data_IF_388455132474
#
_entry.id   IF_388455132474
#
_cell.length_a   1.000
_cell.length_b   1.000
_cell.length_c   1.000
_cell.angle_alpha   90.00
_cell.angle_beta   90.00
_cell.angle_gamma   90.00
#
_symmetry.space_group_name_H-M   'P 1'
#
loop_
_entity.id
_entity.type
_entity.pdbx_description
1 polymer ?
#
# COMPACT_ATOMS: atom_id res chain seq x y z
N UNK A 1 74.88 12.90 50.53
CA UNK A 1 73.46 12.44 51.05
C UNK A 1 72.80 12.58 49.82
N UNK A 2 72.14 11.54 49.27
CA UNK A 2 71.93 11.45 47.75
C UNK A 2 70.02 11.73 47.79
N UNK A 3 69.33 12.49 46.89
CA UNK A 3 68.26 12.01 46.27
C UNK A 3 66.82 12.69 47.06
N UNK A 4 65.73 13.14 46.46
CA UNK A 4 65.23 12.79 45.51
C UNK A 4 64.25 13.61 44.66
N UNK A 5 64.02 14.30 43.56
CA UNK A 5 63.01 14.78 42.78
C UNK A 5 62.25 14.00 42.63
N UNK A 6 60.66 14.09 42.98
CA UNK A 6 59.53 13.55 42.41
C UNK A 6 59.10 14.06 41.56
N UNK A 7 58.99 13.17 40.19
CA UNK A 7 58.32 13.79 39.16
C UNK A 7 56.54 13.21 39.11
N UNK A 8 55.77 13.53 39.04
CA UNK A 8 54.09 13.97 39.02
C UNK A 8 53.66 13.63 37.51
N UNK A 9 53.83 12.46 36.68
CA UNK A 9 53.45 12.01 35.72
C UNK A 9 51.73 12.48 35.55
N UNK A 10 51.03 13.40 34.78
CA UNK A 10 49.74 13.80 34.75
C UNK A 10 49.49 12.50 33.68
N UNK A 11 48.99 11.49 34.44
CA UNK A 11 48.71 10.42 33.84
C UNK A 11 47.10 10.18 33.74
N UNK A 12 46.52 11.02 33.89
CA UNK A 12 44.86 10.81 34.47
C UNK A 12 43.77 11.74 33.49
N UNK A 13 44.20 12.95 32.73
CA UNK A 13 43.81 13.05 32.07
C UNK A 13 43.51 13.21 30.52
N UNK A 14 44.22 11.78 30.09
CA UNK A 14 43.63 11.33 28.50
C UNK A 14 42.64 10.25 28.55
N UNK A 15 42.21 9.35 29.69
CA UNK A 15 41.31 8.80 30.28
C UNK A 15 40.21 9.24 29.59
N UNK A 16 39.71 10.29 29.95
CA UNK A 16 38.21 11.14 29.80
C UNK A 16 37.61 11.40 28.65
N UNK A 17 39.03 11.59 27.44
CA UNK A 17 38.89 12.32 26.33
C UNK A 17 38.61 10.81 25.28
N UNK A 18 38.56 9.63 25.87
CA UNK A 18 38.43 8.65 24.53
C UNK A 18 36.79 8.12 24.86
N UNK A 19 36.60 8.40 25.90
CA UNK A 19 34.78 7.93 26.42
C UNK A 19 33.94 8.50 25.93
N UNK A 20 34.22 10.08 25.84
CA UNK A 20 33.28 11.04 24.79
C UNK A 20 32.86 10.75 23.67
N UNK A 21 34.15 10.34 22.60
CA UNK A 21 34.05 10.06 21.15
C UNK A 21 33.27 9.00 20.86
N UNK A 22 33.22 8.28 21.75
CA UNK A 22 32.63 6.46 21.19
C UNK A 22 30.78 6.59 21.42
N UNK A 23 30.44 7.66 22.11
CA UNK A 23 29.18 7.66 22.50
C UNK A 23 28.06 8.25 21.67
N UNK A 24 28.87 9.01 20.66
CA UNK A 24 28.29 9.91 20.08
C UNK A 24 27.85 9.12 18.48
N UNK A 25 28.02 7.98 17.63
CA UNK A 25 27.66 7.39 16.93
C UNK A 25 26.78 6.59 16.83
N UNK A 26 25.94 6.23 17.93
CA UNK A 26 24.35 5.55 18.05
C UNK A 26 23.37 6.14 17.54
N UNK A 27 23.42 7.19 17.83
CA UNK A 27 21.75 8.34 17.38
C UNK A 27 21.41 8.36 15.54
N UNK A 28 22.50 7.84 15.18
CA UNK A 28 21.62 8.40 12.85
C UNK A 28 21.79 6.94 13.00
N UNK A 29 20.68 5.98 12.60
CA UNK A 29 19.49 6.90 12.04
C UNK A 29 18.03 6.81 11.94
N UNK A 30 18.04 7.13 12.57
CA UNK A 30 15.98 7.13 13.16
C UNK A 30 15.26 7.88 12.65
N UNK A 31 15.68 8.92 12.03
CA UNK A 31 14.88 10.46 11.67
C UNK A 31 14.71 10.27 9.97
N UNK A 32 14.88 9.12 9.75
CA UNK A 32 14.41 8.91 8.22
C UNK A 32 14.22 7.21 8.12
N UNK A 33 12.71 7.35 9.09
CA UNK A 33 11.51 6.66 9.24
C UNK A 33 10.48 7.87 8.38
N UNK A 34 10.87 7.67 7.67
CA UNK A 34 8.84 8.96 6.62
C UNK A 34 8.07 8.04 7.24
N UNK A 35 7.58 8.47 8.22
CA UNK A 35 6.28 8.01 8.38
C UNK A 35 5.48 7.55 7.54
N UNK A 36 5.27 6.56 7.20
CA UNK A 36 4.25 5.88 6.16
C UNK A 36 2.93 5.88 7.09
N UNK A 37 1.97 7.61 6.71
CA UNK A 37 0.97 7.84 6.92
C UNK A 37 0.13 6.69 6.30
N UNK A 38 -0.02 5.79 7.71
CA UNK A 38 -0.90 4.84 7.62
C UNK A 38 -2.45 5.21 6.70
N UNK A 39 -2.24 5.46 5.30
CA UNK A 39 -3.17 5.60 4.42
C UNK A 39 -4.31 3.81 4.45
N UNK A 40 -4.14 3.11 5.25
CA UNK A 40 -4.61 1.95 5.43
C UNK A 40 -4.70 1.83 7.36
N UNK A 41 -6.04 1.81 7.49
CA UNK A 41 -6.74 2.09 8.55
C UNK A 41 -6.63 0.54 9.29
N UNK A 42 -7.23 0.07 10.46
CA UNK A 42 -6.82 -0.69 11.01
C UNK A 42 -7.84 -1.80 10.89
N UNK A 43 -8.52 -1.82 9.72
CA UNK A 43 -9.58 -2.73 8.64
C UNK A 43 -8.81 -2.59 7.77
N UNK A 44 -7.69 -2.68 7.12
CA UNK A 44 -6.98 -2.86 5.76
C UNK A 44 -7.56 -2.00 5.06
N UNK A 45 -8.06 -1.06 5.33
CA UNK A 45 -8.88 -0.02 3.83
C UNK A 45 -8.55 0.85 3.48
N UNK A 46 -8.05 1.77 2.39
CA UNK A 46 -8.04 2.78 2.58
C UNK A 46 -8.90 3.91 3.08
N UNK A 47 -7.64 5.30 3.74
CA UNK A 47 -8.21 6.47 4.40
C UNK A 47 -9.03 6.99 3.20
N UNK A 48 -10.40 7.72 3.63
CA UNK A 48 -11.38 8.50 2.69
C UNK A 48 -10.46 9.56 1.96
N UNK A 49 -9.05 10.44 2.39
CA UNK A 49 -8.63 11.13 1.71
C UNK A 49 -7.76 10.45 0.65
N UNK A 50 -6.67 9.55 0.67
CA UNK A 50 -6.14 8.78 0.36
C UNK A 50 -7.35 7.87 -1.14
N UNK A 51 -8.23 7.58 -0.92
CA UNK A 51 -9.31 7.13 -1.49
C UNK A 51 -9.90 8.41 -2.77
N UNK A 52 -9.78 9.91 -2.42
CA UNK A 52 -10.66 10.90 -2.94
C UNK A 52 -8.99 11.42 -3.95
N UNK A 53 -8.01 11.22 -3.37
CA UNK A 53 -6.90 11.77 -4.53
C UNK A 53 -6.84 10.44 -5.29
N UNK A 54 -6.91 9.25 -5.38
CA UNK A 54 -7.00 8.47 -6.16
C UNK A 54 -7.57 8.58 -7.20
N UNK A 55 -9.27 8.68 -7.00
CA UNK A 55 -10.02 9.23 -7.96
C UNK A 55 -10.08 10.41 -8.40
N UNK A 56 -9.73 11.22 -7.86
CA UNK A 56 -9.28 12.80 -8.63
C UNK A 56 -8.63 12.66 -9.82
N UNK A 57 -7.50 11.43 -9.62
CA UNK A 57 -6.14 11.11 -10.82
C UNK A 57 -7.34 10.48 -11.82
N UNK A 58 -8.09 9.19 -11.54
CA UNK A 58 -8.45 8.54 -12.52
C UNK A 58 -9.68 9.70 -13.42
N UNK A 59 -10.63 10.49 -12.56
CA UNK A 59 -11.02 11.51 -13.63
C UNK A 59 -10.38 12.13 -14.39
N UNK A 60 -9.11 13.14 -13.88
CA UNK A 60 -8.67 13.71 -14.38
C UNK A 60 -7.56 12.99 -16.15
N UNK A 61 -7.24 11.65 -15.32
CA UNK A 61 -6.79 10.46 -16.71
C UNK A 61 -7.83 10.57 -17.86
N UNK A 62 -8.66 10.19 -17.43
CA UNK A 62 -9.97 10.40 -18.75
C UNK A 62 -10.40 10.97 -19.41
N UNK A 63 -10.03 11.95 -18.85
CA UNK A 63 -10.13 13.44 -19.95
C UNK A 63 -8.98 14.09 -20.53
N UNK A 64 -7.80 12.92 -20.48
CA UNK A 64 -6.66 12.85 -21.46
C UNK A 64 -5.35 13.43 -21.04
N UNK A 65 -5.52 13.72 -19.40
CA UNK A 65 -4.28 14.22 -18.46
C UNK A 65 -3.41 13.01 -18.37
N UNK A 66 -1.80 12.93 -19.55
CA UNK A 66 -1.23 11.88 -19.41
C UNK A 66 -0.40 11.26 -18.02
N UNK A 67 -0.36 12.66 -16.98
CA UNK A 67 0.74 12.85 -16.22
C UNK A 67 -0.15 12.18 -14.87
N UNK A 68 -1.71 12.85 -14.89
CA UNK A 68 -2.86 12.50 -13.83
C UNK A 68 -2.91 10.63 -14.17
N UNK A 69 -2.90 9.91 -15.13
CA UNK A 69 -3.06 8.61 -15.71
C UNK A 69 -1.35 8.12 -14.85
N UNK A 70 -0.49 8.33 -14.65
CA UNK A 70 0.98 7.95 -14.83
C UNK A 70 0.79 7.66 -12.91
N UNK A 71 0.69 9.10 -12.54
CA UNK A 71 0.04 9.60 -11.53
C UNK A 71 -1.09 8.17 -10.57
N UNK A 72 -2.20 7.97 -11.41
CA UNK A 72 -2.83 7.48 -10.77
C UNK A 72 -2.43 5.66 -10.93
N UNK A 73 -1.34 5.49 -12.15
CA UNK A 73 -1.14 4.13 -11.85
C UNK A 73 0.22 3.21 -11.02
N UNK A 74 1.01 4.60 -10.11
CA UNK A 74 1.98 4.72 -9.40
C UNK A 74 1.06 4.62 -7.97
N UNK A 75 -0.28 5.17 -7.91
CA UNK A 75 -1.27 5.30 -6.48
C UNK A 75 -1.19 3.58 -6.56
N UNK A 76 -1.61 3.47 -7.52
CA UNK A 76 -2.77 1.84 -7.76
C UNK A 76 -1.92 0.97 -7.03
N UNK A 77 -0.51 1.07 -7.57
CA UNK A 77 0.83 -0.37 -7.27
C UNK A 77 1.25 0.32 -5.60
N UNK A 78 1.16 1.33 -4.98
CA UNK A 78 1.31 1.88 -3.68
C UNK A 78 0.44 1.53 -2.80
N UNK A 79 -1.05 1.39 -3.28
CA UNK A 79 -2.05 1.43 -2.76
C UNK A 79 -2.53 -0.11 -2.27
N UNK A 80 -2.27 -0.88 -3.37
CA UNK A 80 -2.29 -2.51 -3.65
C UNK A 80 -1.36 -3.25 -2.94
N UNK A 81 0.24 -2.43 -2.16
CA UNK A 81 1.19 -2.93 -1.71
C UNK A 81 0.67 -2.58 -0.55
N UNK A 82 0.24 -1.57 0.09
CA UNK A 82 -0.13 -1.12 1.58
C UNK A 82 -0.88 -2.25 1.81
N UNK A 83 -2.35 -2.54 0.90
CA UNK A 83 -3.98 -2.96 1.52
C UNK A 83 -3.46 -4.39 1.23
N UNK A 84 -1.66 -5.04 0.98
CA UNK A 84 -1.54 -6.33 0.48
C UNK A 84 -0.67 -6.71 1.93
N UNK A 85 0.23 -5.83 2.18
CA UNK A 85 1.00 -6.05 3.67
C UNK A 85 0.17 -6.00 4.90
N UNK A 86 -0.98 -4.91 4.99
CA UNK A 86 -1.67 -4.83 6.10
C UNK A 86 -2.97 -6.41 5.86
N UNK A 87 -3.00 -6.98 5.36
CA UNK A 87 -4.02 -8.21 4.64
C UNK A 87 -2.75 -9.24 5.49
N UNK A 88 -1.43 -9.27 5.37
CA UNK A 88 -0.61 -10.63 5.59
C UNK A 88 -0.60 -10.39 6.90
N UNK A 89 -0.45 -9.38 7.54
CA UNK A 89 -0.24 -9.29 8.98
C UNK A 89 -1.40 -9.36 9.66
N UNK A 90 -2.80 -8.78 9.31
CA UNK A 90 -4.33 -8.97 10.05
C UNK A 90 -4.79 -10.32 9.23
N UNK A 91 -5.66 -11.03 10.28
CA UNK A 91 -6.84 -12.25 9.08
C UNK A 91 -8.36 -11.02 9.11
N UNK A 92 -8.48 -10.54 7.88
CA UNK A 92 -10.09 -9.84 8.16
C UNK A 92 -11.25 -11.27 7.01
N UNK A 93 -12.08 -10.61 8.04
CA UNK A 93 -13.03 -11.83 7.92
C UNK A 93 -13.34 -11.37 5.84
N UNK A 94 -13.93 -12.53 5.24
CA UNK A 94 -14.11 -12.61 4.36
C UNK A 94 -15.35 -11.70 4.00
N UNK A 95 -15.10 -10.81 2.77
CA UNK A 95 -16.20 -9.39 2.73
C UNK A 95 -16.17 -10.02 1.00
N UNK A 96 -16.82 -10.79 0.54
CA UNK A 96 -17.12 -10.57 -0.82
C UNK A 96 -18.22 -10.51 -1.23
N UNK A 97 -17.79 -9.59 -2.24
CA UNK A 97 -18.88 -9.13 -3.32
C UNK A 97 -19.06 -9.61 -5.05
N UNK A 98 -20.09 -10.15 -5.68
CA UNK A 98 -20.36 -10.11 -7.04
C UNK A 98 -20.37 -9.09 -7.69
N UNK A 99 -19.78 -9.05 -8.62
CA UNK A 99 -19.56 -7.54 -9.14
C UNK A 99 -20.25 -8.54 -11.25
N UNK A 100 -21.12 -8.13 -11.40
CA UNK A 100 -21.94 -8.48 -12.44
C UNK A 100 -21.72 -7.25 -13.97
N UNK A 101 -20.98 -7.82 -15.05
CA UNK A 101 -20.45 -6.85 -15.93
C UNK A 101 -21.47 -6.97 -17.10
N UNK A 102 -22.17 -6.15 -17.09
CA UNK A 102 -23.10 -6.06 -18.65
C UNK A 102 -21.98 -5.13 -19.52
N UNK A 103 -22.40 -5.47 -21.11
CA UNK A 103 -21.41 -4.86 -21.89
C UNK A 103 -21.03 -3.46 -22.04
N UNK A 104 -22.42 -3.01 -22.22
CA UNK A 104 -23.11 -1.68 -22.43
C UNK A 104 -22.60 -0.28 -21.32
N UNK A 105 -22.12 -1.07 -20.04
CA UNK A 105 -21.74 -0.58 -18.63
C UNK A 105 -20.39 -0.44 -18.85
N UNK A 106 -19.17 -1.53 -19.60
CA UNK A 106 -17.79 -0.91 -19.53
C UNK A 106 -17.31 0.31 -20.56
N UNK A 107 -17.99 1.06 -19.75
CA UNK A 107 -17.15 2.90 -20.27
C UNK A 107 -16.06 3.04 -20.05
N UNK A 108 -14.85 3.67 -20.61
CA UNK A 108 -13.68 4.01 -20.42
C UNK A 108 -13.12 4.27 -18.79
N UNK A 109 -12.91 3.47 -17.82
CA UNK A 109 -12.64 4.45 -16.26
C UNK A 109 -13.47 3.40 -15.24
N UNK A 110 -14.72 2.70 -16.20
CA UNK A 110 -15.83 2.43 -15.17
C UNK A 110 -15.62 1.24 -14.35
N UNK A 111 -14.36 0.72 -15.23
CA UNK A 111 -14.32 -0.82 -13.86
C UNK A 111 -13.48 -0.16 -12.85
N UNK A 112 -12.24 0.50 -13.51
CA UNK A 112 -11.28 1.28 -12.22
C UNK A 112 -11.94 1.87 -11.33
N UNK A 113 -13.08 2.64 -11.51
CA UNK A 113 -13.78 3.22 -10.44
C UNK A 113 -14.68 2.67 -9.43
N UNK A 114 -15.10 1.05 -10.23
CA UNK A 114 -16.14 0.27 -9.76
C UNK A 114 -14.75 -0.34 -8.63
N UNK A 115 -13.77 -1.16 -8.73
CA UNK A 115 -12.90 -1.68 -8.07
C UNK A 115 -12.52 -0.89 -6.94
N UNK A 116 -11.83 0.41 -7.42
CA UNK A 116 -10.85 0.81 -6.61
C UNK A 116 -12.30 1.38 -5.32
N UNK A 117 -13.54 1.44 -5.36
CA UNK A 117 -14.51 1.53 -4.77
C UNK A 117 -14.72 0.25 -4.34
N UNK A 118 -14.48 -0.84 -4.14
CA UNK A 118 -14.89 -2.18 -4.25
C UNK A 118 -13.80 -2.25 -2.77
N UNK A 119 -12.17 -1.93 -3.26
CA UNK A 119 -11.08 -1.80 -2.55
C UNK A 119 -11.50 -1.15 -0.95
N UNK A 120 -11.70 0.53 -1.68
CA UNK A 120 -12.04 1.12 -0.24
C UNK A 120 -13.14 1.08 0.50
N UNK A 121 -14.05 0.81 0.56
CA UNK A 121 -14.95 -0.61 1.15
C UNK A 121 -14.39 -1.01 1.92
N UNK A 122 -13.31 -2.11 2.09
CA UNK A 122 -13.00 -3.39 2.44
C UNK A 122 -13.27 -4.59 2.04
N UNK A 123 -13.94 -5.08 1.01
CA UNK A 123 -13.72 -6.09 0.23
C UNK A 123 -12.59 -6.29 -0.04
N UNK A 124 -12.54 -7.98 0.26
CA UNK A 124 -11.21 -8.64 -0.19
C UNK A 124 -11.41 -9.91 -1.41
N UNK A 125 -12.78 -10.24 -1.72
CA UNK A 125 -12.84 -11.06 -2.38
C UNK A 125 -14.13 -10.92 -2.99
N UNK A 126 -14.25 -10.98 -4.76
CA UNK A 126 -14.40 -9.90 -5.89
C UNK A 126 -15.14 -11.25 -6.50
N UNK A 127 -16.43 -11.89 -7.05
CA UNK A 127 -16.76 -12.41 -8.21
C UNK A 127 -17.18 -11.81 -8.68
N UNK A 128 -16.54 -11.88 -10.37
CA UNK A 128 -17.28 -11.25 -11.60
C UNK A 128 -18.02 -12.51 -12.10
N UNK A 129 -18.66 -12.03 -12.57
CA UNK A 129 -19.82 -12.49 -13.49
C UNK A 129 -19.85 -11.26 -14.79
N UNK A 130 -19.63 -11.77 -16.53
CA UNK A 130 -20.38 -11.42 -17.47
C UNK A 130 -20.52 -11.90 -18.65
N UNK A 131 -21.89 -11.02 -18.86
CA UNK A 131 -22.62 -11.64 -20.04
C UNK A 131 -22.72 -10.47 -20.89
N UNK A 132 -22.41 -11.59 -22.45
CA UNK A 132 -21.92 -11.12 -23.48
C UNK A 132 -22.86 -12.18 -24.97
N UNK A 133 -23.43 -11.24 -25.49
CA UNK A 133 -24.52 -12.11 -26.75
C UNK A 133 -25.46 -13.56 -25.96
N UNK A 134 -25.54 -13.30 -24.77
CA UNK A 134 -26.62 -14.81 -24.26
C UNK A 134 -25.67 -15.90 -23.86
N UNK A 135 -24.22 -15.42 -23.63
CA UNK A 135 -23.23 -16.35 -23.09
C UNK A 135 -22.88 -16.18 -21.81
N UNK A 136 -22.48 -16.62 -21.14
CA UNK A 136 -21.74 -16.26 -19.58
C UNK A 136 -20.99 -16.69 -19.55
N UNK A 137 -19.72 -16.18 -18.77
CA UNK A 137 -17.89 -16.72 -18.57
C UNK A 137 -18.25 -17.44 -17.30
N UNK A 138 -18.97 -18.67 -16.96
CA UNK A 138 -18.26 -19.58 -15.76
C UNK A 138 -18.16 -21.31 -17.11
N UNK A 139 -17.73 -21.71 -16.14
CA UNK A 139 -17.36 -23.15 -16.77
C UNK A 139 -18.28 -24.00 -17.08
N UNK A 140 -18.64 -24.76 -17.87
CA UNK A 140 -19.45 -25.27 -18.55
C UNK A 140 -20.36 -26.05 -17.44
N UNK A 141 -19.44 -26.97 -16.82
CA UNK A 141 -19.43 -27.73 -15.82
C UNK A 141 -20.44 -27.76 -14.45
N UNK A 142 -19.84 -26.50 -13.99
CA UNK A 142 -20.85 -25.85 -13.30
C UNK A 142 -21.39 -24.10 -13.19
N UNK A 143 -22.48 -24.31 -14.38
CA UNK A 143 -23.24 -23.26 -14.93
C UNK A 143 -24.49 -23.53 -14.74
N UNK A 144 -24.94 -22.64 -13.19
CA UNK A 144 -26.54 -22.89 -13.21
C UNK A 144 -27.71 -22.34 -13.78
N UNK A 145 -27.04 -20.96 -14.30
CA UNK A 145 -27.87 -20.46 -15.87
C UNK A 145 -28.52 -20.92 -16.67
N UNK A 146 -29.67 -20.71 -17.28
CA UNK A 146 -30.00 -20.87 -18.74
C UNK A 146 -29.28 -20.35 -20.24
N UNK A 147 -28.36 -19.66 -20.00
CA UNK A 147 -27.14 -19.17 -21.04
C UNK A 147 -25.75 -20.03 -21.06
N UNK A 148 -25.25 -20.04 -22.22
CA UNK A 148 -24.14 -21.57 -22.36
C UNK A 148 -23.05 -20.27 -22.30
N UNK A 149 -21.91 -21.51 -21.76
CA UNK A 149 -21.08 -20.92 -21.20
C UNK A 149 -19.59 -20.83 -22.52
N UNK A 150 -19.09 -20.19 -22.22
CA UNK A 150 -17.81 -19.60 -23.22
C UNK A 150 -16.84 -20.32 -23.07
N UNK A 151 -16.64 -21.02 -21.58
CA UNK A 151 -15.53 -21.70 -21.26
C UNK A 151 -15.72 -23.32 -20.89
#
# INVERSE_FOLDING_TARGET
MFTRKVIVRPMFYWRFLLAAIFSSSLISPFLWSQSSQAQVTAYCRLSSTAAQEKEALLVSSLKGDQDSARRYEDLVRQHSSQVQECRSQTWPKTQAIWLRLYPCDIQPGALEKVMDRIVNRGYNQVYVESFYDGQVLLPAASNPTIWPSIL
#
